data_IF_994458961130
#
_entry.id   IF_994458961130
#
_cell.length_a   1.000
_cell.length_b   1.000
_cell.length_c   1.000
_cell.angle_alpha   90.00
_cell.angle_beta   90.00
_cell.angle_gamma   90.00
#
_symmetry.space_group_name_H-M   'P 1'
#
loop_
_entity.id
_entity.type
_entity.pdbx_description
1 polymer ?
#
# COMPACT_ATOMS: atom_id res chain seq x y z
N UNK A 1 9.16 4.06 6.50
CA UNK A 1 10.31 3.92 5.66
C UNK A 1 10.05 5.13 4.31
N UNK A 2 10.96 5.87 4.25
CA UNK A 2 10.95 6.41 3.04
C UNK A 2 12.20 6.38 2.58
N UNK A 3 11.84 6.43 1.07
CA UNK A 3 13.13 6.15 0.16
C UNK A 3 12.64 7.28 -0.94
N UNK A 4 14.06 7.87 -1.38
CA UNK A 4 14.41 9.25 -1.60
C UNK A 4 14.53 8.67 -2.78
N UNK A 5 13.57 9.29 -4.39
CA UNK A 5 14.14 9.42 -5.71
C UNK A 5 14.26 10.68 -6.12
N UNK A 6 14.71 11.08 -6.75
CA UNK A 6 15.56 12.40 -6.73
C UNK A 6 14.48 13.53 -6.90
N UNK A 7 13.40 13.30 -7.45
CA UNK A 7 11.98 14.44 -7.48
C UNK A 7 10.73 14.29 -6.51
N UNK A 8 10.54 12.77 -6.54
CA UNK A 8 9.04 12.40 -5.78
C UNK A 8 9.13 11.06 -5.30
N UNK A 9 8.56 11.46 -3.97
CA UNK A 9 8.66 10.00 -2.65
C UNK A 9 7.14 10.15 -2.29
N UNK A 10 6.74 9.11 -2.67
CA UNK A 10 5.22 8.11 -2.18
C UNK A 10 5.41 8.16 -0.62
N UNK A 11 4.86 9.16 -0.21
CA UNK A 11 4.10 8.75 1.54
C UNK A 11 3.18 8.21 1.71
N UNK A 12 2.75 7.41 2.71
CA UNK A 12 1.76 7.40 3.62
C UNK A 12 1.35 8.22 4.49
N UNK A 13 0.52 8.70 4.58
CA UNK A 13 0.04 9.65 5.22
C UNK A 13 -0.65 8.93 6.44
N UNK A 14 0.18 8.85 8.11
CA UNK A 14 -0.18 8.77 9.25
C UNK A 14 -0.98 9.35 9.74
N UNK A 15 -1.95 9.48 10.26
CA UNK A 15 -3.10 10.15 10.78
C UNK A 15 -4.41 9.79 10.29
N UNK A 16 -5.12 8.65 10.68
CA UNK A 16 -6.29 7.88 10.26
C UNK A 16 -6.57 7.53 8.50
N UNK A 17 -5.72 8.37 7.64
CA UNK A 17 -6.24 7.68 6.35
C UNK A 17 -5.27 6.62 5.86
N UNK A 18 -5.52 5.56 6.34
CA UNK A 18 -4.65 4.40 6.10
C UNK A 18 -4.76 3.78 4.78
N UNK A 19 -5.75 4.17 4.21
CA UNK A 19 -6.39 3.67 3.00
C UNK A 19 -5.44 4.62 1.64
N UNK A 20 -5.01 5.29 2.05
CA UNK A 20 -3.80 6.00 0.85
C UNK A 20 -2.63 5.89 0.82
N UNK A 21 -2.37 6.53 -0.22
CA UNK A 21 -0.83 7.16 -0.87
C UNK A 21 -1.14 8.37 -1.10
N UNK A 22 -0.27 9.69 -0.52
CA UNK A 22 0.65 10.99 -1.08
C UNK A 22 1.65 11.20 -2.05
N UNK A 23 1.64 11.26 -2.99
CA UNK A 23 2.86 11.62 -3.46
C UNK A 23 2.98 13.06 -2.99
N UNK A 24 4.32 13.14 -2.66
CA UNK A 24 5.18 14.30 -2.71
C UNK A 24 6.30 14.71 -3.52
N UNK A 25 6.50 15.88 -3.75
CA UNK A 25 7.51 16.21 -4.44
C UNK A 25 8.19 17.76 -3.89
N UNK A 26 9.50 17.65 -3.84
CA UNK A 26 10.26 18.89 -3.70
C UNK A 26 10.58 20.07 -4.82
N UNK A 27 9.81 21.08 -4.43
CA UNK A 27 10.52 21.86 -5.12
C UNK A 27 10.71 23.60 -4.98
N UNK A 28 12.29 24.17 -4.59
CA UNK A 28 12.65 25.00 -4.54
C UNK A 28 12.79 25.05 -2.70
N UNK A 29 13.34 23.56 -2.55
CA UNK A 29 13.77 23.04 -1.17
C UNK A 29 12.39 22.90 -0.30
N UNK A 30 10.77 23.44 -0.76
CA UNK A 30 10.03 22.88 -0.25
C UNK A 30 9.55 21.81 -1.06
N UNK A 31 8.23 20.77 -0.31
CA UNK A 31 7.22 19.83 0.12
C UNK A 31 6.27 20.52 -0.73
N UNK A 32 5.62 19.54 -1.81
CA UNK A 32 4.23 20.14 -2.35
C UNK A 32 3.49 18.84 -2.34
N UNK A 33 2.89 18.71 -2.08
CA UNK A 33 2.06 17.48 -2.16
C UNK A 33 1.06 17.45 -3.77
N UNK A 34 1.61 16.28 -4.38
CA UNK A 34 0.75 16.08 -5.65
C UNK A 34 -0.08 15.18 -5.40
N UNK A 35 -0.33 14.04 -6.48
CA UNK A 35 -1.57 13.48 -6.08
C UNK A 35 -1.70 12.58 -5.26
N UNK A 36 -2.77 12.17 -5.01
CA UNK A 36 -3.65 11.04 -3.49
C UNK A 36 -4.28 10.05 -4.53
N UNK A 37 -3.72 8.85 -4.15
CA UNK A 37 -4.37 7.26 -4.27
C UNK A 37 -5.05 7.01 -3.06
N UNK A 38 -6.00 6.39 -3.58
CA UNK A 38 -7.04 5.68 -2.91
C UNK A 38 -7.63 4.02 -3.01
N UNK A 39 -7.26 3.41 -1.74
CA UNK A 39 -7.01 1.76 -1.69
C UNK A 39 -8.65 0.97 -1.07
N UNK A 40 -8.43 0.10 -1.63
CA UNK A 40 -9.71 -0.75 -0.95
C UNK A 40 -9.03 -1.28 0.98
N UNK A 41 -8.15 -1.81 0.93
CA UNK A 41 -7.52 -1.94 1.94
C UNK A 41 -6.03 -0.95 2.32
N UNK A 42 -6.17 -1.44 3.83
CA UNK A 42 -5.01 -0.66 4.46
C UNK A 42 -3.34 -0.59 3.96
N UNK A 43 -3.13 0.50 3.78
CA UNK A 43 -1.59 0.84 3.69
C UNK A 43 -0.30 0.85 4.58
N UNK A 44 -0.04 -0.60 4.84
CA UNK A 44 0.98 -0.67 5.99
C UNK A 44 2.14 -0.21 6.19
N UNK A 45 2.79 -0.57 4.51
CA UNK A 45 4.01 -0.50 3.90
C UNK A 45 4.01 -0.17 2.58
N UNK A 46 4.87 0.85 2.52
CA UNK A 46 5.51 1.60 0.49
C UNK A 46 6.59 0.74 0.52
N UNK A 47 6.79 0.47 -1.01
CA UNK A 47 7.85 0.46 -1.60
C UNK A 47 8.00 0.74 -2.92
N UNK A 48 8.59 1.33 -3.81
CA UNK A 48 8.91 1.83 -5.62
C UNK A 48 10.05 0.93 -5.90
N UNK A 49 9.70 0.47 -6.87
CA UNK A 49 10.47 0.31 -8.41
C UNK A 49 10.28 0.46 -9.18
N UNK A 50 11.05 1.58 -9.93
CA UNK A 50 10.68 1.92 -11.51
C UNK A 50 9.53 2.98 -11.84
N UNK A 51 8.51 1.83 -12.14
CA UNK A 51 7.20 2.38 -12.69
C UNK A 51 6.12 1.70 -11.54
N UNK A 52 6.25 0.58 -10.46
CA UNK A 52 5.85 -0.62 -9.67
C UNK A 52 5.66 0.14 -8.07
N UNK A 53 4.56 0.19 -7.86
CA UNK A 53 4.35 0.74 -6.24
C UNK A 53 3.83 -0.43 -5.66
N UNK A 54 4.23 -0.70 -4.91
CA UNK A 54 4.54 -1.92 -3.73
C UNK A 54 3.73 -1.80 -2.30
N UNK A 55 2.38 -2.30 -1.98
CA UNK A 55 1.83 -2.02 -0.66
C UNK A 55 1.64 -3.85 -0.24
N UNK A 56 1.63 -3.21 1.27
CA UNK A 56 1.55 -3.79 2.01
C UNK A 56 0.22 -3.73 2.94
N UNK A 57 -0.48 -4.76 3.36
CA UNK A 57 -1.83 -4.68 4.38
C UNK A 57 -1.84 -5.11 5.51
N UNK A 58 -0.33 -5.97 5.97
CA UNK A 58 -0.41 -6.31 6.91
C UNK A 58 -0.67 -8.32 6.60
N UNK A 59 -1.04 -8.67 6.10
CA UNK A 59 -1.98 -9.98 5.62
C UNK A 59 -1.23 -9.95 4.33
N UNK A 60 -1.31 -9.01 2.89
CA UNK A 60 -1.28 -9.21 1.33
C UNK A 60 0.16 -8.20 1.03
N UNK A 61 0.68 -8.37 0.25
CA UNK A 61 1.54 -7.94 -0.71
C UNK A 61 0.86 -7.36 -2.53
N UNK A 62 0.68 -6.05 -2.29
CA UNK A 62 0.21 -5.86 -4.08
C UNK A 62 1.43 -5.02 -4.82
N UNK A 63 1.07 -5.31 -5.87
CA UNK A 63 1.57 -4.36 -7.31
C UNK A 63 0.91 -3.18 -7.69
N UNK A 64 0.94 -2.07 -7.34
CA UNK A 64 0.34 -1.29 -8.75
C UNK A 64 0.81 -0.50 -9.56
N UNK A 65 0.75 0.46 -10.16
CA UNK A 65 1.36 0.79 -10.95
C UNK A 65 1.35 2.33 -10.04
N UNK A 66 2.16 3.14 -10.78
CA UNK A 66 2.26 4.46 -10.26
C UNK A 66 0.74 5.49 -10.16
N UNK A 67 0.03 4.90 -11.28
CA UNK A 67 -1.41 5.80 -11.15
C UNK A 67 -2.23 5.01 -10.65
N UNK A 68 -1.72 3.92 -9.80
CA UNK A 68 -3.05 3.02 -8.72
C UNK A 68 -3.73 1.96 -9.20
N UNK A 69 -3.63 1.56 -10.55
CA UNK A 69 -4.00 0.66 -11.02
C UNK A 69 -3.34 -0.68 -10.55
N UNK A 70 -4.15 -2.28 -9.81
CA UNK A 70 -3.66 -3.31 -9.51
C UNK A 70 -3.05 -3.97 -10.33
N UNK A 71 -2.11 -4.26 -10.41
CA UNK A 71 -1.47 -4.65 -11.27
C UNK A 71 -1.43 -6.55 -11.01
N UNK A 72 -1.03 -6.79 -9.72
CA UNK A 72 -0.88 -8.25 -9.29
C UNK A 72 -0.68 -8.42 -7.95
N UNK A 73 -1.57 -9.24 -7.27
CA UNK A 73 -1.38 -9.71 -5.93
C UNK A 73 -0.97 -10.54 -5.53
N UNK A 74 0.72 -10.30 -5.07
CA UNK A 74 1.64 -11.00 -4.72
C UNK A 74 1.83 -11.95 -3.87
N UNK A 75 1.10 -11.75 -2.89
CA UNK A 75 1.03 -12.52 -1.82
C UNK A 75 -0.38 -11.91 -0.87
N UNK A 76 -0.68 -13.15 -0.73
CA UNK A 76 -2.05 -13.37 0.80
C UNK A 76 -1.84 -13.95 1.46
N UNK A 77 -1.93 -13.96 2.72
CA UNK A 77 -1.66 -14.84 3.98
C UNK A 77 -3.41 -14.92 4.71
N UNK A 78 -3.90 -16.05 4.08
CA UNK A 78 -5.43 -16.15 4.62
C UNK A 78 -5.36 -17.20 5.33
N UNK A 79 -4.28 -17.33 6.27
CA UNK A 79 -4.23 -18.33 7.81
C UNK A 79 -5.33 -17.79 8.86
N UNK A 80 -4.98 -16.10 9.18
CA UNK A 80 -6.24 -15.88 9.82
C UNK A 80 -8.00 -16.00 9.72
N UNK A 81 -7.94 -16.38 8.21
CA UNK A 81 -9.76 -16.90 7.82
C UNK A 81 -9.68 -18.02 8.51
N UNK A 82 -8.22 -19.60 8.27
CA UNK A 82 -8.61 -20.34 8.14
C UNK A 82 -9.25 -21.09 9.82
N UNK A 83 -8.97 -19.86 10.91
CA UNK A 83 -9.47 -20.05 12.33
C UNK A 83 -10.60 -19.93 12.66
N UNK A 84 -11.55 -19.83 11.58
CA UNK A 84 -12.62 -18.84 11.89
C UNK A 84 -14.09 -20.32 11.42
N UNK A 85 -14.02 -21.27 11.17
CA UNK A 85 -14.55 -21.84 10.35
C UNK A 85 -14.20 -23.64 10.90
N UNK A 86 -14.63 -24.28 12.31
CA UNK A 86 -14.67 -25.48 12.45
C UNK A 86 -16.12 -25.91 12.81
N UNK A 87 -16.90 -26.02 11.55
CA UNK A 87 -18.03 -26.78 11.46
C UNK A 87 -17.99 -28.62 12.24
N UNK A 88 -17.87 -28.51 12.87
CA UNK A 88 -17.75 -30.34 13.81
C UNK A 88 -19.27 -30.64 13.32
N UNK A 89 -18.98 -31.29 12.10
CA UNK A 89 -20.53 -32.29 12.18
C UNK A 89 -20.10 -33.58 12.74
N UNK A 90 -20.44 -33.82 14.10
CA UNK A 90 -20.46 -35.15 14.64
C UNK A 90 -21.92 -36.17 13.88
N UNK A 91 -21.69 -36.86 13.81
CA UNK A 91 -22.66 -37.91 13.34
C UNK A 91 -22.53 -39.13 14.01
#
# INVERSE_FOLDING_TARGET
>A
MCKISASEVAVTVDKGETHAVQFVSVNGGRLVKGSKLQFQHKCIGIAHNQQDLYLTSGTALYKYSMQGDMLEKLYEDTSALKTGNIIVHIW
#
